data_IF_593603388274
#
_entry.id   IF_593603388274
#
_cell.length_a   1.000
_cell.length_b   1.000
_cell.length_c   1.000
_cell.angle_alpha   90.00
_cell.angle_beta   90.00
_cell.angle_gamma   90.00
#
_symmetry.space_group_name_H-M   'P 1'
#
loop_
_entity.id
_entity.type
_entity.pdbx_description
1 polymer ?
#
# COMPACT_ATOMS: atom_id res chain seq x y z
N UNK A 1 2.27 11.08 -8.15
CA UNK A 1 1.27 11.08 -6.54
C UNK A 1 1.67 12.74 -6.33
N UNK A 2 0.74 12.87 -5.27
CA UNK A 2 1.04 14.40 -4.71
C UNK A 2 2.16 14.78 -3.44
N UNK A 3 2.73 13.69 -2.97
CA UNK A 3 4.38 13.41 -2.48
C UNK A 3 5.38 12.96 -2.72
N UNK A 4 5.52 13.52 -3.96
CA UNK A 4 6.48 12.92 -5.22
C UNK A 4 7.91 11.50 -4.96
N UNK A 5 6.56 10.11 -4.78
CA UNK A 5 6.83 8.92 -4.54
C UNK A 5 6.71 8.21 -5.92
N UNK A 6 6.45 8.65 -7.10
CA UNK A 6 6.28 8.11 -8.22
C UNK A 6 7.26 7.24 -8.69
N UNK A 7 7.38 6.18 -8.79
CA UNK A 7 8.41 5.03 -9.17
C UNK A 7 9.34 4.86 -8.25
N UNK A 8 9.25 5.45 -6.86
CA UNK A 8 9.74 4.54 -5.52
C UNK A 8 9.06 3.92 -5.29
N UNK A 9 7.74 3.16 -5.53
CA UNK A 9 7.67 1.94 -4.89
C UNK A 9 7.13 1.29 -6.48
N UNK A 10 6.57 -0.04 -5.90
CA UNK A 10 6.54 -1.19 -6.78
C UNK A 10 5.22 -2.04 -6.26
N UNK A 11 4.49 -1.69 -5.37
CA UNK A 11 3.67 -2.29 -4.58
C UNK A 11 2.79 -1.68 -3.63
N UNK A 12 1.21 -1.90 -3.99
CA UNK A 12 0.36 -0.77 -2.63
C UNK A 12 -0.94 -1.70 -3.32
N UNK A 13 -1.39 -1.82 -1.69
CA UNK A 13 -2.88 -2.39 -1.24
C UNK A 13 -3.33 -1.61 -0.31
N UNK A 14 -4.71 -1.79 -0.29
CA UNK A 14 -5.33 -1.03 0.98
C UNK A 14 -6.69 -1.96 1.32
N UNK A 15 -6.71 -2.79 1.96
CA UNK A 15 -8.04 -3.66 2.01
C UNK A 15 -8.85 -3.00 2.52
N UNK A 16 -9.91 -3.12 2.32
CA UNK A 16 -11.14 -2.65 3.06
C UNK A 16 -11.88 -3.13 3.92
N UNK A 17 -11.82 -4.05 4.57
CA UNK A 17 -12.88 -5.06 5.39
C UNK A 17 -12.09 -5.01 6.62
N UNK A 18 -11.01 -4.64 7.20
CA UNK A 18 -10.47 -4.43 8.45
C UNK A 18 -10.43 -2.67 9.25
N UNK A 19 -12.06 -2.67 9.60
CA UNK A 19 -11.54 -1.14 10.49
C UNK A 19 -10.57 -2.64 11.26
N UNK A 20 -10.10 -2.06 12.01
CA UNK A 20 -8.63 -2.36 12.75
C UNK A 20 -9.93 -2.32 14.44
N UNK A 21 -9.39 -3.26 15.55
CA UNK A 21 -10.32 -2.45 16.50
C UNK A 21 -10.69 -1.40 16.94
N UNK A 22 -9.56 -0.78 16.15
CA UNK A 22 -9.69 1.19 16.52
C UNK A 22 -10.43 1.78 15.28
N UNK A 23 -11.04 1.20 14.06
CA UNK A 23 -11.64 2.00 13.08
C UNK A 23 -10.79 2.37 11.75
N UNK A 24 -9.35 2.27 12.07
CA UNK A 24 -8.16 2.89 11.01
C UNK A 24 -8.56 1.70 9.55
N UNK A 25 -8.46 2.09 8.53
CA UNK A 25 -7.72 1.64 7.07
C UNK A 25 -6.09 1.83 7.51
N UNK A 26 -5.52 0.42 7.13
CA UNK A 26 -4.20 0.00 6.79
C UNK A 26 -3.80 0.28 5.22
N UNK A 27 -3.09 1.04 4.73
CA UNK A 27 -2.32 0.61 3.67
C UNK A 27 -0.90 0.43 3.94
N UNK A 28 -0.52 -0.95 2.63
CA UNK A 28 0.68 -1.86 2.93
C UNK A 28 1.29 -1.34 1.42
N UNK A 29 2.66 -0.60 1.90
CA UNK A 29 3.42 -0.08 0.48
C UNK A 29 4.51 -0.68 0.17
N UNK A 30 5.27 -1.24 -0.77
CA UNK A 30 6.60 -1.40 -0.64
C UNK A 30 7.77 -0.67 -1.58
N UNK A 31 8.44 -0.56 -0.94
CA UNK A 31 9.67 0.93 -1.66
C UNK A 31 10.34 -0.32 -2.39
N UNK A 32 10.89 0.40 -2.98
CA UNK A 32 11.95 -0.35 -3.76
C UNK A 32 13.38 -0.35 -3.34
N UNK A 33 13.43 0.66 -2.37
CA UNK A 33 15.05 1.35 -1.82
C UNK A 33 14.42 1.97 -0.37
N UNK A 34 15.40 0.86 0.96
CA UNK A 34 14.97 1.45 2.11
C UNK A 34 15.04 2.60 2.17
N UNK A 35 16.08 3.59 1.85
CA UNK A 35 16.18 5.16 1.82
C UNK A 35 14.62 5.34 1.33
N UNK A 36 14.10 5.00 0.71
CA UNK A 36 12.64 5.62 -0.08
C UNK A 36 11.79 5.40 1.14
N UNK A 37 11.32 4.33 2.18
CA UNK A 37 10.62 3.84 2.82
C UNK A 37 10.78 4.72 4.32
N UNK A 38 12.43 5.15 4.46
CA UNK A 38 12.23 6.15 5.51
C UNK A 38 11.74 7.35 5.00
N UNK A 39 12.20 7.64 3.94
CA UNK A 39 11.42 8.75 3.43
C UNK A 39 10.27 9.28 3.50
N UNK A 40 9.69 8.15 3.01
CA UNK A 40 7.54 8.18 2.92
C UNK A 40 7.64 7.89 4.24
N UNK A 41 7.91 7.16 5.10
CA UNK A 41 7.66 6.80 6.63
C UNK A 41 7.49 8.47 7.49
N UNK A 42 8.91 9.63 7.07
CA UNK A 42 9.08 10.56 7.71
C UNK A 42 7.91 11.46 7.12
N UNK A 43 7.52 11.37 5.94
CA UNK A 43 6.62 12.34 5.51
C UNK A 43 5.19 11.67 5.71
N UNK A 44 4.83 10.64 6.07
CA UNK A 44 3.27 10.17 6.14
C UNK A 44 3.23 10.02 7.56
N UNK A 45 4.11 9.97 8.47
CA UNK A 45 3.73 9.91 9.91
C UNK A 45 3.67 10.95 10.74
N UNK A 46 2.61 10.99 11.74
CA UNK A 46 2.10 12.56 12.00
C UNK A 46 1.42 13.05 10.78
N UNK A 47 1.05 13.07 9.69
CA UNK A 47 0.31 13.76 9.09
C UNK A 47 -1.43 13.24 8.92
N UNK A 48 -2.00 14.78 9.36
CA UNK A 48 -3.76 14.50 9.56
C UNK A 48 -4.20 15.58 7.96
N UNK A 49 -3.37 16.11 7.08
CA UNK A 49 -4.30 16.91 6.98
C UNK A 49 -3.33 16.54 5.12
N UNK A 50 -4.48 15.98 4.60
CA UNK A 50 -4.98 14.87 3.46
C UNK A 50 -5.58 15.81 1.93
N UNK A 51 -6.26 16.52 2.44
CA UNK A 51 -7.18 17.71 1.38
C UNK A 51 -8.08 18.23 1.66
N UNK A 52 -8.62 19.05 1.45
CA UNK A 52 -9.98 19.66 1.51
C UNK A 52 -11.42 18.38 1.47
N UNK A 53 -11.76 18.54 2.65
CA UNK A 53 -13.09 17.78 2.76
C UNK A 53 -12.28 16.01 2.95
N UNK A 54 -10.72 15.51 3.36
CA UNK A 54 -10.70 14.00 3.64
C UNK A 54 -9.80 14.53 4.70
N UNK A 55 -10.32 12.76 5.34
CA UNK A 55 -9.78 13.35 6.96
C UNK A 55 -10.67 14.24 7.90
N UNK A 56 -10.65 13.75 9.06
CA UNK A 56 -11.44 14.92 10.42
C UNK A 56 -10.34 15.74 10.88
N UNK A 57 -9.12 15.96 10.41
CA UNK A 57 -8.16 16.77 10.55
C UNK A 57 -7.18 16.89 11.75
N UNK A 58 -7.62 15.66 12.83
CA UNK A 58 -7.36 15.14 13.82
C UNK A 58 -6.78 13.91 14.28
N UNK A 59 -7.01 12.93 13.15
CA UNK A 59 -6.49 11.78 13.31
C UNK A 59 -5.55 11.81 12.39
N UNK A 60 -3.98 11.10 12.92
CA UNK A 60 -2.86 11.22 12.53
C UNK A 60 -2.93 10.06 11.90
N UNK A 61 -2.40 9.73 10.59
CA UNK A 61 -1.10 8.62 10.07
C UNK A 61 -0.11 7.87 10.98
N UNK A 62 -0.13 6.60 11.14
CA UNK A 62 1.38 6.34 11.56
C UNK A 62 1.74 5.36 10.78
N UNK A 63 3.12 5.60 10.41
CA UNK A 63 3.68 4.92 9.46
C UNK A 63 4.68 3.79 10.31
N UNK A 64 4.63 2.71 9.63
CA UNK A 64 5.27 1.58 11.04
C UNK A 64 5.99 0.28 9.62
N UNK A 65 6.57 -0.15 9.81
CA UNK A 65 7.38 -1.53 9.25
C UNK A 65 6.30 -2.41 9.16
N UNK A 66 6.11 -3.07 8.07
CA UNK A 66 5.37 -4.16 7.94
C UNK A 66 6.37 -5.74 8.48
N UNK A 67 5.96 -5.99 9.90
CA UNK A 67 6.75 -7.24 10.44
C UNK A 67 6.78 -8.64 9.96
N UNK A 68 5.30 -8.55 9.54
CA UNK A 68 4.66 -10.15 9.01
C UNK A 68 5.52 -10.60 7.47
N UNK A 69 5.42 -9.71 6.76
CA UNK A 69 5.92 -9.61 4.59
C UNK A 69 6.76 -8.36 4.84
N UNK A 70 8.23 -8.82 4.49
CA UNK A 70 9.11 -7.47 3.71
C UNK A 70 9.44 -7.77 2.70
N UNK A 71 9.61 -7.03 2.01
CA UNK A 71 9.72 -6.97 0.23
C UNK A 71 8.56 -7.50 -0.94
N UNK A 72 9.04 -7.42 -2.07
CA UNK A 72 8.14 -7.53 -2.87
C UNK A 72 7.70 -9.12 -3.31
N UNK A 73 8.50 -10.29 -3.33
CA UNK A 73 8.46 -11.00 -3.57
C UNK A 73 7.36 -12.11 -2.16
N UNK A 74 7.55 -11.13 -0.86
CA UNK A 74 6.89 -11.75 0.47
C UNK A 74 5.26 -11.35 0.42
N UNK A 75 5.25 -9.86 -0.53
CA UNK A 75 3.74 -9.30 -0.61
C UNK A 75 2.77 -10.13 -1.33
N UNK A 76 3.83 -10.09 -3.08
CA UNK A 76 3.22 -10.65 -3.81
C UNK A 76 2.44 -12.50 -3.35
N UNK A 77 3.67 -12.94 -2.99
CA UNK A 77 2.98 -14.41 -2.11
C UNK A 77 1.99 -14.16 -1.17
N UNK A 78 2.06 -13.08 0.04
CA UNK A 78 0.44 -13.03 0.89
C UNK A 78 -0.47 -12.42 -0.11
N UNK A 79 -0.54 -11.74 -1.04
CA UNK A 79 -1.72 -11.23 -1.65
C UNK A 79 -2.02 -11.61 -2.82
N UNK A 80 -1.47 -12.78 -2.89
CA UNK A 80 -1.62 -13.71 -4.55
C UNK A 80 -3.38 -13.93 -4.66
N UNK A 81 -3.87 -14.15 -3.29
CA UNK A 81 -5.38 -14.59 -3.41
C UNK A 81 -6.33 -13.59 -3.35
N UNK A 82 -5.99 -12.23 -3.32
CA UNK A 82 -6.33 -11.65 -3.68
C UNK A 82 -6.90 -10.72 -4.95
N UNK A 83 -5.42 -11.33 -5.37
CA UNK A 83 -5.29 -10.49 -7.21
C UNK A 83 -5.85 -12.05 -7.96
N UNK A 84 -5.80 -13.31 -7.49
CA UNK A 84 -6.86 -14.40 -8.12
C UNK A 84 -7.97 -14.12 -8.50
N UNK A 85 -9.15 -13.27 -8.24
CA UNK A 85 -10.13 -13.45 -8.05
C UNK A 85 -10.80 -11.91 -8.01
N UNK A 86 -10.29 -11.36 -9.63
CA UNK A 86 -10.81 -9.97 -10.00
C UNK A 86 -12.44 -9.75 -10.16
N UNK A 87 -13.10 -11.10 -10.34
CA UNK A 87 -14.72 -10.88 -9.91
C UNK A 87 -15.17 -10.88 -8.66
N UNK A 88 -14.57 -10.77 -7.63
CA UNK A 88 -15.16 -11.10 -6.54
C UNK A 88 -14.85 -9.62 -5.27
N UNK A 89 -13.07 -9.81 -5.94
CA UNK A 89 -12.93 -8.26 -5.13
C UNK A 89 -12.51 -7.60 -5.93
N UNK A 90 -13.57 -5.87 -5.20
CA UNK A 90 -13.60 -4.90 -5.95
C UNK A 90 -12.20 -4.27 -6.50
N UNK A 91 -11.88 -3.40 -7.27
CA UNK A 91 -10.96 -3.37 -7.98
C UNK A 91 -10.74 -2.30 -7.15
N UNK A 92 -10.67 -1.25 -6.34
CA UNK A 92 -10.15 -0.28 -4.96
C UNK A 92 -9.24 -1.37 -4.40
N UNK A 93 -9.81 -2.36 -4.02
CA UNK A 93 -9.10 -3.60 -3.08
C UNK A 93 -8.09 -4.52 -3.47
N UNK A 94 -8.04 -4.36 -5.15
CA UNK A 94 -7.04 -5.13 -5.45
C UNK A 94 -5.67 -4.56 -5.29
N UNK A 95 -4.23 -5.47 -5.14
CA UNK A 95 -3.37 -4.85 -4.63
C UNK A 95 -2.84 -4.36 -6.38
N UNK A 96 -2.05 -3.08 -6.25
CA UNK A 96 -1.70 -2.27 -7.49
C UNK A 96 -0.12 -2.86 -7.41
N UNK A 97 0.69 -3.34 -8.67
CA UNK A 97 2.15 -4.10 -8.69
C UNK A 97 2.05 -3.28 -10.06
N UNK A 98 3.08 -2.35 -9.48
CA UNK A 98 4.00 -1.73 -10.67
C UNK A 98 5.20 -2.51 -11.16
N UNK A 99 5.08 -3.10 -12.68
CA UNK A 99 7.02 -3.13 -13.12
C UNK A 99 7.30 -2.07 -14.05
N UNK A 100 8.52 -1.20 -13.68
CA UNK A 100 9.22 -0.54 -14.23
C UNK A 100 8.45 0.88 -14.09
N UNK A 101 7.50 0.97 -12.83
CA UNK A 101 6.63 2.00 -13.35
C UNK A 101 5.14 2.41 -13.44
N UNK A 102 4.96 1.45 -14.50
CA UNK A 102 3.87 1.07 -14.77
C UNK A 102 2.97 -0.03 -14.31
N UNK A 103 1.55 0.22 -13.92
CA UNK A 103 0.94 -0.93 -13.49
C UNK A 103 1.03 -2.33 -14.67
N UNK A 104 1.14 -3.51 -13.56
CA UNK A 104 1.20 -4.63 -14.20
C UNK A 104 0.55 -5.55 -13.45
N UNK A 105 0.17 -6.85 -13.99
CA UNK A 105 -0.71 -7.59 -13.21
C UNK A 105 -0.03 -8.27 -12.30
N UNK A 106 -0.44 -8.98 -11.11
CA UNK A 106 0.33 -9.21 -10.28
C UNK A 106 1.01 -10.92 -10.87
N UNK A 107 2.32 -10.83 -10.90
CA UNK A 107 3.29 -12.38 -11.37
C UNK A 107 1.85 -13.21 -10.11
N UNK A 108 1.56 -14.08 -10.86
CA UNK A 108 1.01 -15.93 -10.52
C UNK A 108 2.35 -16.68 -10.20
N UNK A 109 2.26 -17.33 -9.63
CA UNK A 109 3.54 -18.15 -9.13
C UNK A 109 3.75 -19.07 -10.61
N UNK A 110 3.15 -18.98 -11.68
CA UNK A 110 2.87 -19.95 -12.65
C UNK A 110 4.26 -19.25 -14.05
N UNK A 111 4.52 -18.07 -13.74
CA UNK A 111 5.19 -17.39 -14.82
C UNK A 111 6.96 -17.52 -14.43
#
# INVERSE_FOLDING_TARGET
DREEFSGFYDFVVLPSDAPSASGHRVAVVNLTHHKYGLSLAARLHGKAAWGEGIGDGVTKCEAHWYNTAQGLDALLQRYQDLAADESIVPEEMQPIYLSGGFQARLPTSAD
#
